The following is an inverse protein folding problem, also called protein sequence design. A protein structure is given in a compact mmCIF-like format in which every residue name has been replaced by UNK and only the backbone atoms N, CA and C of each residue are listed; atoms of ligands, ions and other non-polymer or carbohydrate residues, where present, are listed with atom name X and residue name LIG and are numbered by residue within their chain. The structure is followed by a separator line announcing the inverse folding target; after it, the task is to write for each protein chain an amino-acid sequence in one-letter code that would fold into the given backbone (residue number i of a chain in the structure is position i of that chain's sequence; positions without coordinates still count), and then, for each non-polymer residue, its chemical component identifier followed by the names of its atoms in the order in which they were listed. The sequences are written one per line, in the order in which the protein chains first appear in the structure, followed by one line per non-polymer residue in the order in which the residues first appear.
data_IF_625784586128
#
_entry.id   IF_625784586128
#
_cell.length_a   1.000
_cell.length_b   1.000
_cell.length_c   1.000
_cell.angle_alpha   90.00
_cell.angle_beta   90.00
_cell.angle_gamma   90.00
#
_symmetry.space_group_name_H-M   'P 1'
#
loop_
_entity.id
_entity.type
_entity.pdbx_description
1 polymer ?
#
# COMPACT_ATOMS: atom_id res chain seq x y z
N UNK A 1 -25.38 6.78 -11.94
CA UNK A 1 -23.84 6.14 -11.98
C UNK A 1 -22.96 6.80 -12.16
N UNK A 2 -21.44 6.54 -11.17
CA UNK A 2 -20.41 6.97 -11.60
C UNK A 2 -19.83 6.12 -12.18
N UNK A 3 -18.64 6.19 -12.85
CA UNK A 3 -18.14 5.47 -14.00
C UNK A 3 -16.59 5.98 -14.36
N UNK A 4 -15.68 5.21 -14.18
CA UNK A 4 -14.31 5.56 -14.55
C UNK A 4 -13.73 4.72 -15.69
N UNK A 5 -13.44 5.19 -16.93
CA UNK A 5 -13.05 4.88 -17.87
C UNK A 5 -11.67 4.02 -18.39
N UNK A 6 -11.82 2.79 -18.91
CA UNK A 6 -10.28 2.24 -19.22
C UNK A 6 -9.44 3.41 -19.25
N UNK A 7 -8.26 3.41 -18.46
CA UNK A 7 -6.91 3.94 -18.33
C UNK A 7 -7.15 5.10 -17.56
N UNK A 8 -8.02 5.25 -16.42
CA UNK A 8 -8.50 5.87 -15.48
C UNK A 8 -7.71 5.45 -14.44
N UNK A 9 -6.61 4.85 -14.14
CA UNK A 9 -5.90 4.33 -13.65
C UNK A 9 -7.01 3.23 -12.03
N UNK A 10 -5.87 2.51 -11.16
CA UNK A 10 -6.30 1.71 -10.09
C UNK A 10 -6.94 2.31 -9.37
N UNK A 11 -8.18 1.42 -8.67
CA UNK A 11 -9.50 2.16 -8.42
C UNK A 11 -8.82 2.91 -6.69
N UNK A 12 -8.34 2.18 -5.74
CA UNK A 12 -7.34 2.58 -4.92
C UNK A 12 -6.90 4.00 -4.42
N UNK A 13 -6.39 4.20 -5.90
CA UNK A 13 -5.40 5.26 -5.89
C UNK A 13 -6.75 6.52 -6.06
N UNK A 14 -7.68 6.23 -7.19
CA UNK A 14 -8.62 6.79 -7.67
C UNK A 14 -10.01 7.43 -6.26
N UNK A 15 -9.92 6.03 -5.47
CA UNK A 15 -10.49 6.01 -4.31
C UNK A 15 -9.99 7.43 -3.48
N UNK A 16 -8.58 7.29 -3.24
CA UNK A 16 -7.31 7.78 -2.43
C UNK A 16 -8.00 9.77 -2.64
N UNK A 17 -7.39 9.66 -3.68
CA UNK A 17 -7.58 11.07 -4.53
C UNK A 17 -9.41 11.43 -4.33
N UNK A 18 -10.14 11.00 -4.61
CA UNK A 18 -11.36 11.71 -5.01
C UNK A 18 -12.77 11.19 -3.94
N UNK A 19 -12.01 10.13 -3.59
CA UNK A 19 -13.44 9.88 -2.25
C UNK A 19 -13.16 9.47 -0.63
N UNK A 20 -12.17 9.35 -0.54
CA UNK A 20 -11.87 9.03 0.74
C UNK A 20 -12.00 10.72 1.38
N UNK A 21 -12.01 10.41 2.61
CA UNK A 21 -12.19 11.44 3.94
C UNK A 21 -12.15 10.97 5.15
N UNK A 22 -11.94 12.23 5.85
CA UNK A 22 -11.77 11.28 7.39
C UNK A 22 -13.25 11.34 8.15
N UNK A 23 -13.31 9.90 8.43
CA UNK A 23 -14.46 9.97 9.42
C UNK A 23 -15.92 9.21 8.25
N UNK A 24 -15.00 8.80 7.00
CA UNK A 24 -16.32 8.58 6.11
C UNK A 24 -16.23 7.01 6.00
N UNK A 25 -16.96 5.50 6.16
CA UNK A 25 -17.41 4.86 5.97
C UNK A 25 -17.45 3.92 4.36
N UNK A 26 -16.65 3.20 3.90
CA UNK A 26 -16.95 2.59 2.64
C UNK A 26 -16.74 1.33 2.35
N UNK A 27 -17.41 0.56 1.22
CA UNK A 27 -17.07 -1.02 1.28
C UNK A 27 -16.99 -1.00 0.19
N UNK A 28 -15.58 -1.98 -0.87
CA UNK A 28 -15.39 -2.19 -1.90
C UNK A 28 -14.90 -3.91 -1.89
N UNK A 29 -15.61 -4.20 -3.76
CA UNK A 29 -15.15 -5.52 -3.86
C UNK A 29 -14.06 -5.96 -4.57
N UNK A 30 -12.81 -5.75 -3.57
CA UNK A 30 -11.47 -5.68 -3.40
C UNK A 30 -10.69 -5.32 -2.24
N UNK A 31 -9.74 -6.51 -2.24
CA UNK A 31 -9.36 -6.60 -0.71
C UNK A 31 -8.26 -5.96 -0.39
N UNK A 32 -7.67 -4.59 -1.29
CA UNK A 32 -6.98 -3.55 -0.81
C UNK A 32 -7.46 -2.45 -0.81
N UNK A 33 -9.16 -2.41 -0.74
CA UNK A 33 -10.29 -1.55 -0.04
C UNK A 33 -9.73 -0.29 1.18
N UNK A 34 -8.90 -1.30 2.14
CA UNK A 34 -8.23 -0.84 3.29
C UNK A 34 -7.20 0.35 3.05
N UNK A 35 -6.90 1.03 2.21
CA UNK A 35 -6.26 1.51 1.32
C UNK A 35 -6.23 3.11 1.64
N UNK A 36 -7.42 3.19 1.89
CA UNK A 36 -8.85 4.62 1.92
C UNK A 36 -8.42 4.84 3.60
N UNK A 37 -8.08 3.74 4.61
CA UNK A 37 -7.41 4.36 6.01
C UNK A 37 -6.45 4.82 6.03
N UNK A 38 -5.80 5.38 5.26
CA UNK A 38 -4.47 6.01 5.17
C UNK A 38 -5.24 8.04 5.31
N UNK A 39 -6.23 7.92 4.81
CA UNK A 39 -7.10 9.32 4.99
C UNK A 39 -8.24 9.48 6.26
N UNK A 40 -7.83 8.19 6.90
CA UNK A 40 -8.55 8.06 8.23
C UNK A 40 -10.32 7.83 8.06
N UNK A 41 -10.82 6.85 6.86
CA UNK A 41 -11.96 6.56 6.49
C UNK A 41 -12.05 5.02 6.73
N UNK A 42 -12.89 4.60 7.48
CA UNK A 42 -13.08 3.10 7.60
C UNK A 42 -13.47 2.30 6.14
N UNK A 43 -12.64 1.80 5.66
CA UNK A 43 -12.89 1.66 4.15
C UNK A 43 -12.40 -0.48 4.12
N UNK A 44 -13.93 -0.88 4.08
CA UNK A 44 -13.57 -2.64 4.10
C UNK A 44 -13.75 -3.27 2.46
N UNK A 45 -12.88 -3.96 2.55
CA UNK A 45 -13.24 -5.41 1.38
C UNK A 45 -14.26 -6.12 1.34
N UNK A 46 -15.09 -6.47 0.49
CA UNK A 46 -16.59 -7.17 0.90
C UNK A 46 -16.42 -8.00 -1.02
N UNK A 47 -17.56 -8.61 -0.62
CA UNK A 47 -17.75 -9.61 -1.86
C UNK A 47 -18.83 -8.61 -2.61
N UNK A 48 -19.16 -9.34 -4.02
CA UNK A 48 -19.41 -8.02 -5.14
C UNK A 48 -21.24 -8.58 -4.45
N UNK A 49 -21.74 -9.65 -3.90
CA UNK A 49 -23.31 -9.48 -2.79
C UNK A 49 -23.55 -9.02 -1.86
N UNK A 50 -22.65 -8.82 -1.06
CA UNK A 50 -22.63 -7.92 0.18
C UNK A 50 -22.56 -6.55 -0.46
N UNK A 51 -22.00 -5.79 -1.33
CA UNK A 51 -21.53 -4.56 -2.29
C UNK A 51 -22.95 -4.33 -2.89
N UNK A 52 -23.94 -5.65 -3.51
CA UNK A 52 -25.56 -5.35 -4.11
C UNK A 52 -26.58 -4.84 -3.06
N UNK A 53 -25.88 -5.82 -1.83
CA UNK A 53 -26.84 -5.41 -0.31
C UNK A 53 -26.97 -3.92 -0.35
N UNK A 54 -25.59 -3.94 0.00
CA UNK A 54 -25.56 -2.03 0.66
C UNK A 54 -26.06 -1.13 -0.72
N UNK A 55 -26.17 -1.28 -1.84
CA UNK A 55 -26.45 -0.63 -2.79
C UNK A 55 -28.32 -0.58 -2.83
N UNK A 56 -28.85 -1.89 -2.38
CA UNK A 56 -30.40 -1.96 -2.11
C UNK A 56 -30.46 -1.44 -0.80
N UNK A 57 -29.64 -0.73 -0.18
CA UNK A 57 -30.65 -0.27 0.93
C UNK A 57 -30.60 -1.05 1.95
N UNK A 58 -29.62 -2.12 2.10
CA UNK A 58 -30.20 -3.39 2.74
C UNK A 58 -28.48 -2.80 3.89
N UNK A 59 -28.87 -3.52 5.19
CA UNK A 59 -27.56 -3.52 6.21
C UNK A 59 -26.29 -4.48 5.88
N UNK A 60 -25.49 -3.55 6.13
CA UNK A 60 -24.56 -4.55 6.17
C UNK A 60 -24.20 -5.07 7.12
N UNK A 61 -24.18 -6.78 7.27
CA UNK A 61 -23.74 -7.31 8.02
C UNK A 61 -22.14 -7.57 8.57
N UNK A 62 -21.47 -7.15 9.44
CA UNK A 62 -19.81 -7.44 9.99
C UNK A 62 -19.68 -7.92 11.68
N UNK A 63 -19.12 -8.93 11.28
CA UNK A 63 -18.79 -9.50 12.66
C UNK A 63 -17.89 -8.17 13.27
N UNK A 64 -18.21 -7.74 14.61
CA UNK A 64 -17.61 -6.90 15.68
C UNK A 64 -16.35 -6.97 15.37
N UNK A 65 -15.33 -6.11 15.13
CA UNK A 65 -13.91 -6.48 14.27
C UNK A 65 -13.22 -6.06 16.42
N UNK A 66 -12.15 -7.02 16.54
CA UNK A 66 -11.29 -6.91 17.38
C UNK A 66 -10.00 -5.70 16.95
N UNK A 67 -9.87 -4.56 18.02
CA UNK A 67 -8.28 -3.90 17.23
C UNK A 67 -6.66 -3.92 17.84
N UNK A 68 -6.31 -3.80 16.89
CA UNK A 68 -5.18 -3.98 17.31
C UNK A 68 -4.42 -2.57 17.40
N UNK A 69 -3.77 -2.07 18.21
CA UNK A 69 -3.06 -1.03 18.14
C UNK A 69 -1.31 -0.82 17.85
N UNK A 70 -1.15 -0.33 16.63
CA UNK A 70 0.50 -0.21 16.21
C UNK A 70 0.30 1.08 16.45
N UNK A 71 1.98 1.38 17.65
CA UNK A 71 1.95 2.70 18.01
C UNK A 71 3.74 2.76 17.31
N UNK A 72 3.90 3.93 16.42
CA UNK A 72 5.07 4.46 15.87
C UNK A 72 4.97 5.89 15.30
N UNK A 73 3.83 6.85 15.63
CA UNK A 73 4.30 7.97 16.05
C UNK A 73 2.75 8.66 16.50
N UNK A 74 2.85 9.99 16.83
CA UNK A 74 1.84 10.93 17.21
C UNK A 74 1.12 11.18 16.45
N UNK A 75 -0.39 11.24 16.53
CA UNK A 75 -1.22 12.02 15.23
C UNK A 75 -2.16 13.03 16.24
N UNK A 76 -2.19 14.01 15.56
CA UNK A 76 -3.66 14.94 15.91
C UNK A 76 -5.04 14.40 16.18
N UNK A 77 -4.67 13.62 14.85
CA UNK A 77 -6.53 12.99 15.16
C UNK A 77 -6.45 11.39 15.69
N UNK A 78 -7.04 11.04 17.07
CA UNK A 78 -6.15 9.79 17.41
C UNK A 78 -7.70 9.48 18.13
N UNK A 79 -7.40 7.94 18.81
CA UNK A 79 -8.51 7.64 19.45
C UNK A 79 -8.73 7.99 21.11
N UNK A 80 -9.74 7.86 21.37
CA UNK A 80 -10.56 8.27 22.75
C UNK A 80 -9.33 7.94 24.00
N UNK A 81 -9.17 9.39 24.69
CA UNK A 81 -7.98 8.83 25.88
C UNK A 81 -8.30 7.67 26.63
N UNK A 82 -7.17 6.28 26.93
CA UNK A 82 -8.11 5.38 27.43
C UNK A 82 -8.40 4.49 26.64
N UNK A 83 -8.55 4.94 24.98
CA UNK A 83 -9.17 3.45 24.52
C UNK A 83 -8.45 2.33 24.54
N UNK A 84 -9.27 1.19 24.85
CA UNK A 84 -8.59 -0.04 25.28
C UNK A 84 -7.92 -0.83 23.63
N UNK A 85 -7.14 -1.67 23.56
CA UNK A 85 -7.11 -2.64 22.27
C UNK A 85 -6.50 -4.03 22.90
N UNK A 86 -7.39 -4.94 21.79
CA UNK A 86 -6.70 -5.92 22.33
C UNK A 86 -5.23 -6.94 21.65
N UNK A 87 -4.91 -5.80 21.37
CA UNK A 87 -3.15 -5.84 21.81
C UNK A 87 -2.83 -5.25 20.89
N UNK A 88 -1.81 -4.73 21.84
CA UNK A 88 -0.33 -3.47 20.73
C UNK A 88 0.70 -3.91 20.71
N UNK A 89 0.87 -3.38 19.29
CA UNK A 89 2.46 -3.81 18.94
C UNK A 89 3.34 -2.00 18.70
N UNK A 90 4.40 -2.04 19.32
CA UNK A 90 5.36 -1.23 19.29
C UNK A 90 6.32 -0.81 18.32
N UNK A 91 6.51 -0.17 17.51
CA UNK A 91 7.55 -0.19 16.34
C UNK A 91 8.02 1.28 16.82
N UNK A 92 9.48 1.55 16.67
CA UNK A 92 10.73 2.54 17.12
C UNK A 92 10.96 2.43 15.59
N UNK A 93 10.47 3.47 14.70
CA UNK A 93 11.16 3.73 13.64
C UNK A 93 12.38 3.98 13.08
N UNK A 94 13.46 4.98 14.09
CA UNK A 94 14.61 5.05 13.84
C UNK A 94 15.38 4.08 13.77
N UNK A 95 15.25 3.00 14.58
CA UNK A 95 15.66 1.51 14.61
C UNK A 95 15.48 0.54 13.14
N UNK A 96 14.48 1.23 11.78
CA UNK A 96 13.89 0.58 11.03
C UNK A 96 15.32 0.54 9.74
N UNK A 97 15.70 -0.48 9.60
CA UNK A 97 16.36 -0.64 8.42
C UNK A 97 15.25 -1.33 6.87
N UNK A 98 15.50 -0.91 5.40
CA UNK A 98 15.07 -1.33 4.46
C UNK A 98 14.73 -2.88 4.90
N UNK A 99 13.69 -3.61 4.22
CA UNK A 99 13.30 -4.58 3.92
C UNK A 99 13.01 -5.48 2.96
N UNK A 100 13.20 -6.27 2.56
CA UNK A 100 12.56 -7.36 1.32
C UNK A 100 11.45 -8.49 1.84
N UNK A 101 10.75 -8.40 1.32
CA UNK A 101 9.55 -10.09 1.86
C UNK A 101 9.69 -11.04 0.80
N UNK A 102 9.46 -12.36 0.98
CA UNK A 102 9.02 -13.08 0.24
C UNK A 102 9.66 -14.36 0.05
N UNK A 103 9.82 -15.34 -0.80
CA UNK A 103 9.28 -14.90 -2.30
C UNK A 103 7.94 -15.67 -2.46
N UNK A 104 7.47 -16.31 -1.19
CA UNK A 104 6.28 -16.82 -1.74
C UNK A 104 4.96 -16.25 -0.40
N UNK A 105 5.37 -15.63 0.03
CA UNK A 105 4.69 -15.31 1.35
C UNK A 105 5.44 -13.61 1.95
N UNK A 106 3.84 -12.82 1.98
CA UNK A 106 4.51 -11.16 2.40
C UNK A 106 5.01 -11.37 3.90
N UNK A 107 4.87 -12.07 4.22
CA UNK A 107 5.30 -12.26 6.21
C UNK A 107 6.82 -12.71 6.43
N UNK A 108 7.38 -13.41 4.86
CA UNK A 108 8.45 -13.64 4.78
C UNK A 108 9.44 -12.61 5.12
N UNK A 109 10.07 -11.96 6.06
CA UNK A 109 11.10 -10.09 6.31
C UNK A 109 11.96 -10.79 6.45
N UNK A 110 12.75 -9.92 5.52
CA UNK A 110 14.44 -10.38 5.37
C UNK A 110 14.69 -8.73 5.34
N UNK A 111 15.82 -8.58 6.59
CA UNK A 111 16.60 -7.21 5.94
C UNK A 111 17.47 -6.84 5.02
N UNK A 112 17.40 -5.85 4.51
CA UNK A 112 18.34 -5.73 3.27
C UNK A 112 19.73 -5.90 3.40
N UNK A 113 20.17 -5.89 4.52
CA UNK A 113 21.53 -6.02 5.13
C UNK A 113 22.47 -7.56 4.92
N UNK A 114 20.92 -8.61 5.12
CA UNK A 114 21.09 -9.58 5.29
C UNK A 114 20.47 -10.52 3.91
N UNK A 115 19.80 -9.80 3.24
CA UNK A 115 19.58 -10.42 1.81
C UNK A 115 20.27 -10.98 0.72
N UNK A 116 21.39 -11.03 0.76
CA UNK A 116 22.07 -11.42 -0.02
C UNK A 116 22.82 -13.03 0.29
N UNK A 117 23.01 -12.84 1.92
CA UNK A 117 23.26 -14.33 2.77
C UNK A 117 21.94 -15.34 2.34
N UNK A 118 20.93 -14.44 2.77
CA UNK A 118 19.64 -15.38 2.68
C UNK A 118 19.50 -16.16 1.37
N UNK A 119 19.63 -15.13 0.04
CA UNK A 119 19.30 -15.96 -1.17
C UNK A 119 20.61 -17.07 -1.68
N UNK A 120 21.61 -16.74 -1.46
CA UNK A 120 23.28 -17.49 -1.36
C UNK A 120 22.62 -19.01 -0.46
N UNK A 121 21.86 -19.34 0.76
CA UNK A 121 21.58 -20.10 1.47
C UNK A 121 20.75 -21.13 1.08
N UNK A 122 19.99 -20.29 0.19
CA UNK A 122 18.40 -21.22 0.26
C UNK A 122 18.58 -21.65 -1.24
N UNK A 123 19.95 -21.81 -2.06
CA UNK A 123 19.58 -22.05 -3.61
C UNK A 123 18.49 -21.10 -4.23
N UNK A 124 18.15 -20.13 -4.35
CA UNK A 124 17.03 -19.44 -4.47
C UNK A 124 17.69 -18.69 -5.89
N UNK A 125 17.33 -18.54 -6.95
CA UNK A 125 18.03 -17.76 -8.12
C UNK A 125 18.01 -15.99 -7.79
N UNK A 126 19.50 -15.93 -8.04
CA UNK A 126 20.32 -14.95 -7.57
C UNK A 126 20.51 -14.05 -8.86
N UNK A 127 19.57 -13.67 -9.94
CA UNK A 127 19.53 -13.59 -11.31
C UNK A 127 18.02 -12.44 -11.18
N UNK A 128 18.08 -11.63 -10.91
CA UNK A 128 17.19 -10.63 -11.15
C UNK A 128 16.75 -10.29 -12.72
N UNK A 129 15.10 -10.48 -13.35
CA UNK A 129 15.20 -10.70 -14.28
C UNK A 129 13.87 -9.02 -14.97
N UNK A 130 13.91 -8.80 -13.70
CA UNK A 130 12.92 -7.68 -14.02
C UNK A 130 12.47 -6.76 -12.65
N UNK A 131 13.08 -5.24 -12.51
CA UNK A 131 12.19 -4.79 -11.40
C UNK A 131 10.69 -3.88 -11.59
N UNK A 132 9.97 -4.00 -10.69
CA UNK A 132 8.64 -3.49 -11.03
C UNK A 132 8.44 -2.24 -9.82
N UNK A 133 7.67 -1.34 -10.02
CA UNK A 133 7.72 0.33 -9.02
C UNK A 133 6.03 0.38 -9.43
N UNK A 134 5.25 0.92 -8.44
CA UNK A 134 4.31 1.03 -9.06
C UNK A 134 2.78 0.51 -7.79
N UNK A 135 2.41 0.21 -9.28
CA UNK A 135 0.65 -0.44 -8.35
C UNK A 135 -0.25 0.00 -7.48
N UNK A 136 -0.96 -0.20 -6.81
CA UNK A 136 -2.47 0.20 -5.77
C UNK A 136 -1.28 0.87 -4.64
N UNK A 137 -0.37 0.16 -4.05
CA UNK A 137 0.76 0.13 -2.70
C UNK A 137 1.76 1.42 -3.06
N UNK A 138 2.47 1.38 -4.14
CA UNK A 138 3.49 2.53 -4.11
C UNK A 138 3.57 3.33 -5.54
N UNK A 139 2.54 3.99 -5.58
CA UNK A 139 2.68 4.65 -6.80
C UNK A 139 2.24 6.41 -6.82
N UNK A 140 2.22 6.84 -5.14
CA UNK A 140 2.19 8.12 -5.05
C UNK A 140 3.10 9.17 -6.20
N UNK A 141 2.88 10.26 -5.93
CA UNK A 141 3.90 11.48 -6.66
C UNK A 141 5.28 11.22 -5.77
N UNK A 142 5.50 11.35 -4.34
CA UNK A 142 6.19 10.74 -3.33
C UNK A 142 7.25 9.44 -3.78
N UNK A 143 6.71 8.70 -4.01
CA UNK A 143 7.10 6.84 -4.34
C UNK A 143 7.94 7.29 -5.72
N UNK A 144 7.37 7.69 -7.17
CA UNK A 144 7.31 7.93 -8.10
C UNK A 144 8.59 8.92 -8.13
N UNK A 145 9.25 10.03 -7.78
CA UNK A 145 9.92 11.19 -7.00
C UNK A 145 11.31 10.52 -6.08
N UNK A 146 10.87 9.99 -4.95
CA UNK A 146 12.10 9.03 -4.75
C UNK A 146 12.41 7.90 -5.53
N UNK A 147 12.33 7.31 -6.27
CA UNK A 147 12.32 6.05 -7.28
C UNK A 147 13.26 6.99 -8.41
N UNK A 148 12.41 8.07 -9.16
CA UNK A 148 13.15 8.94 -9.99
C UNK A 148 14.72 9.35 -9.42
N UNK A 149 13.89 10.22 -8.22
CA UNK A 149 15.74 10.67 -7.72
C UNK A 149 16.90 9.23 -7.44
N UNK A 150 16.71 8.83 -7.31
CA UNK A 150 17.56 7.17 -7.32
C UNK A 150 17.77 6.64 -8.64
N UNK A 151 17.01 6.48 -9.63
CA UNK A 151 17.42 6.57 -10.77
C UNK A 151 18.40 7.46 -11.63
N UNK A 152 17.71 8.89 -11.38
CA UNK A 152 18.98 10.14 -11.84
C UNK A 152 20.52 9.86 -11.17
N UNK A 153 20.72 9.46 -9.65
CA UNK A 153 21.99 9.64 -9.16
C UNK A 153 22.61 8.28 -10.04
N UNK A 154 22.20 7.44 -10.28
CA UNK A 154 22.45 6.45 -10.82
C UNK A 154 22.90 6.59 -12.48
N UNK A 155 22.12 7.27 -13.17
CA UNK A 155 22.65 7.85 -14.53
C UNK A 155 23.47 9.19 -14.41
N UNK A 156 23.48 9.58 -13.22
CA UNK A 156 24.79 10.72 -13.44
C UNK A 156 26.41 10.00 -13.13
N UNK A 157 25.80 8.94 -12.18
CA UNK A 157 27.25 8.13 -12.27
C UNK A 157 27.64 7.10 -13.41
N UNK A 158 26.78 7.34 -14.28
CA UNK A 158 26.88 6.91 -16.05
C UNK A 158 26.23 5.26 -15.40
N UNK A 159 25.59 4.84 -14.83
CA UNK A 159 25.24 3.54 -14.13
C UNK A 159 24.07 3.06 -15.82
N UNK A 160 23.84 1.89 -15.68
CA UNK A 160 22.61 1.65 -16.53
C UNK A 160 22.29 0.30 -16.20
N UNK A 161 20.84 0.33 -16.50
CA UNK A 161 19.90 -0.52 -15.83
C UNK A 161 20.43 -2.44 -16.39
N UNK A 162 20.73 -3.21 -15.23
CA UNK A 162 21.31 -4.47 -15.24
C UNK A 162 19.94 -5.02 -16.00
N UNK A 163 18.89 -4.84 -15.62
CA UNK A 163 17.15 -5.46 -15.84
C UNK A 163 16.57 -4.85 -16.33
N UNK A 164 15.61 -5.16 -16.73
CA UNK A 164 13.72 -4.57 -16.91
C UNK A 164 14.02 -3.45 -16.25
N UNK A 165 13.06 -2.33 -16.02
CA UNK A 165 12.38 -1.85 -14.92
C UNK A 165 10.91 -1.39 -15.47
N UNK A 166 10.03 -2.37 -15.01
CA UNK A 166 8.81 -1.66 -15.40
C UNK A 166 8.02 -0.32 -14.21
N UNK A 167 7.73 0.69 -14.92
CA UNK A 167 6.75 1.81 -14.15
C UNK A 167 5.08 1.38 -14.27
N UNK A 168 4.67 1.42 -13.71
CA UNK A 168 3.07 1.15 -13.49
C UNK A 168 2.55 2.61 -12.23
N UNK A 169 2.31 4.10 -12.95
CA UNK A 169 1.61 4.80 -11.87
C UNK A 169 0.24 4.48 -12.03
N UNK A 170 -0.28 4.94 -10.81
CA UNK A 170 -1.55 4.77 -10.29
C UNK A 170 -2.47 6.22 -10.52
N UNK A 171 -1.33 7.27 -10.18
CA UNK A 171 -2.54 8.74 -10.36
C UNK A 171 -2.69 9.67 -12.01
N UNK A 172 -3.51 9.63 -12.13
CA UNK A 172 -4.14 10.52 -13.11
C UNK A 172 -3.79 11.77 -13.57
N UNK A 173 -3.05 12.27 -12.20
CA UNK A 173 -3.14 14.07 -12.56
C UNK A 173 -1.74 14.22 -12.32
N UNK A 174 -0.75 13.30 -12.76
CA UNK A 174 1.12 13.27 -12.14
C UNK A 174 1.64 13.90 -13.67
N UNK A 175 0.65 13.31 -14.73
CA UNK A 175 1.45 13.51 -16.42
C UNK A 175 0.84 15.32 -16.25
N UNK A 176 1.88 15.76 -16.88
CA UNK A 176 1.60 17.40 -17.10
C UNK A 176 0.53 17.67 -18.00
N UNK A 177 -0.11 18.26 -17.98
CA UNK A 177 -1.49 18.93 -19.05
C UNK A 177 -0.70 19.39 -20.74
#
# INVERSE_FOLDING_TARGET
MGYWRPGALIIHQIVLENYAYLGGMMVGTDSHTPNAGGMGMIAIGVGGADAVDVMADLPLELTAPRIIGVRFAQSELRADNGAEYDKIIEIDLPSLEPIANGPFTPDLSTPISRFGQAVSKEARPSTLTAGLIGSCTNSSFEDMSRAASLGQQALDAGLKPKMNLLVSQAASRLEPR
#
